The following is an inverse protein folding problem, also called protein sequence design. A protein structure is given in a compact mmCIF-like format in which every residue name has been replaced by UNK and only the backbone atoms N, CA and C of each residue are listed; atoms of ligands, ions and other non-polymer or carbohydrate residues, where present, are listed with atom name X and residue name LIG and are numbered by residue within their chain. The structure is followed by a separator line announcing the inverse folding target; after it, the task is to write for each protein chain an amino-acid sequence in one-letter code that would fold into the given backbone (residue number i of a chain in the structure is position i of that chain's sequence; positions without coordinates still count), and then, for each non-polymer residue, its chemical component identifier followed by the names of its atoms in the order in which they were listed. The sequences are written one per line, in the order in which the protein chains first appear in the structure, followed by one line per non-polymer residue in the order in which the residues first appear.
data_IF_408942987266
#
_entry.id   IF_408942987266
#
_cell.length_a   1.000
_cell.length_b   1.000
_cell.length_c   1.000
_cell.angle_alpha   90.00
_cell.angle_beta   90.00
_cell.angle_gamma   90.00
#
_symmetry.space_group_name_H-M   'P 1'
#
loop_
_entity.id
_entity.type
_entity.pdbx_description
1 polymer ?
2 non-polymer ?
3 non-polymer ?
4 non-polymer ?
5 water ?
#
# COMPACT_ATOMS: atom_id res chain seq x y z
N UNK A 1 -11.78 -3.01 13.99
CA UNK A 1 -12.20 -4.25 13.35
C UNK A 1 -11.47 -4.51 12.04
N UNK A 2 -12.09 -5.33 11.18
CA UNK A 2 -11.50 -5.71 9.91
C UNK A 2 -11.21 -4.50 9.03
N UNK A 3 -12.19 -3.59 8.90
CA UNK A 3 -11.96 -2.41 8.07
C UNK A 3 -10.78 -1.58 8.58
N UNK A 4 -10.69 -1.37 9.90
CA UNK A 4 -9.53 -0.64 10.43
C UNK A 4 -8.24 -1.39 10.17
N UNK A 5 -8.27 -2.73 10.30
CA UNK A 5 -7.06 -3.51 10.06
C UNK A 5 -6.54 -3.30 8.65
N UNK A 6 -7.44 -3.22 7.67
CA UNK A 6 -6.99 -2.87 6.32
C UNK A 6 -6.27 -1.52 6.32
N UNK A 7 -6.79 -0.55 7.08
CA UNK A 7 -6.12 0.76 7.14
C UNK A 7 -4.78 0.66 7.85
N UNK A 8 -4.72 -0.11 8.95
CA UNK A 8 -3.44 -0.29 9.63
C UNK A 8 -2.41 -0.89 8.69
N UNK A 9 -2.79 -1.95 7.96
CA UNK A 9 -1.85 -2.61 7.07
C UNK A 9 -1.43 -1.69 5.93
N UNK A 10 -2.40 -1.03 5.28
CA UNK A 10 -2.07 -0.12 4.18
C UNK A 10 -1.19 1.02 4.64
N UNK A 11 -1.32 1.43 5.91
CA UNK A 11 -0.54 2.56 6.41
C UNK A 11 0.94 2.27 6.49
N UNK A 12 1.33 1.02 6.50
CA UNK A 12 2.73 0.64 6.55
C UNK A 12 2.91 -0.63 5.72
N UNK A 13 2.43 -0.60 4.47
CA UNK A 13 2.15 -1.84 3.74
C UNK A 13 3.41 -2.64 3.46
N UNK A 14 4.47 -2.00 2.98
CA UNK A 14 5.68 -2.76 2.65
C UNK A 14 6.24 -3.48 3.87
N UNK A 15 6.27 -2.80 5.02
CA UNK A 15 6.85 -3.43 6.21
C UNK A 15 5.99 -4.58 6.72
N UNK A 16 4.66 -4.40 6.77
CA UNK A 16 3.79 -5.49 7.20
C UNK A 16 3.85 -6.65 6.22
N UNK A 17 3.88 -6.34 4.93
CA UNK A 17 3.91 -7.39 3.91
C UNK A 17 5.16 -8.24 4.06
N UNK A 18 6.31 -7.61 4.27
CA UNK A 18 7.54 -8.35 4.48
C UNK A 18 7.45 -9.22 5.74
N UNK A 19 7.01 -8.63 6.85
CA UNK A 19 7.03 -9.35 8.12
C UNK A 19 6.00 -10.49 8.13
N UNK A 20 4.85 -10.31 7.50
CA UNK A 20 3.87 -11.38 7.47
C UNK A 20 4.31 -12.49 6.52
N UNK A 21 4.86 -12.13 5.37
CA UNK A 21 5.34 -13.16 4.45
C UNK A 21 6.48 -13.96 5.06
N UNK A 22 7.40 -13.28 5.76
CA UNK A 22 8.47 -13.98 6.47
C UNK A 22 7.91 -14.94 7.51
N UNK A 23 6.91 -14.49 8.27
CA UNK A 23 6.28 -15.36 9.25
C UNK A 23 5.73 -16.62 8.56
N UNK A 24 5.13 -16.44 7.39
CA UNK A 24 4.64 -17.58 6.61
C UNK A 24 5.78 -18.52 6.20
N UNK A 25 6.85 -17.96 5.61
CA UNK A 25 7.96 -18.80 5.15
C UNK A 25 8.61 -19.54 6.31
N UNK A 26 8.69 -18.90 7.47
CA UNK A 26 9.35 -19.53 8.60
C UNK A 26 8.46 -20.55 9.31
N UNK A 27 7.15 -20.33 9.32
CA UNK A 27 6.25 -21.31 9.91
C UNK A 27 6.19 -22.58 9.07
N UNK A 28 6.31 -22.43 7.75
CA UNK A 28 6.16 -23.54 6.80
C UNK A 28 7.38 -23.58 5.89
N UNK A 29 8.49 -24.15 6.38
CA UNK A 29 9.71 -24.22 5.55
C UNK A 29 9.50 -24.92 4.21
N UNK A 30 8.61 -25.93 4.12
CA UNK A 30 8.37 -26.56 2.83
C UNK A 30 7.77 -25.59 1.82
N UNK A 31 7.09 -24.54 2.27
CA UNK A 31 6.45 -23.66 1.30
C UNK A 31 7.43 -22.86 0.43
N UNK A 32 8.75 -22.95 0.64
CA UNK A 32 9.64 -22.32 -0.34
C UNK A 32 9.73 -23.10 -1.66
N UNK A 33 8.96 -24.19 -1.79
CA UNK A 33 8.82 -24.92 -3.04
C UNK A 33 8.33 -24.01 -4.14
N UNK A 34 7.55 -22.99 -3.78
CA UNK A 34 7.10 -21.98 -4.71
C UNK A 34 7.97 -20.72 -4.73
N UNK A 35 9.13 -20.71 -4.00
CA UNK A 35 9.99 -19.51 -3.86
C UNK A 35 11.47 -19.90 -3.86
N UNK A 36 11.94 -20.40 -5.01
CA UNK A 36 13.31 -20.91 -5.12
C UNK A 36 14.35 -19.83 -4.90
N UNK A 37 14.03 -18.57 -5.19
CA UNK A 37 15.03 -17.52 -5.07
C UNK A 37 15.24 -17.04 -3.64
N UNK A 38 14.42 -17.49 -2.69
CA UNK A 38 14.56 -17.06 -1.30
C UNK A 38 15.19 -18.11 -0.42
N UNK A 39 15.52 -19.29 -0.98
CA UNK A 39 16.18 -20.34 -0.21
C UNK A 39 17.55 -19.87 0.24
N UNK A 40 17.93 -20.25 1.47
CA UNK A 40 19.26 -19.99 1.96
C UNK A 40 19.53 -18.56 2.40
N UNK A 41 18.49 -17.76 2.70
CA UNK A 41 18.65 -16.40 3.20
C UNK A 41 17.84 -16.20 4.48
N UNK A 42 18.42 -15.50 5.45
CA UNK A 42 17.70 -15.15 6.67
C UNK A 42 16.68 -14.04 6.38
N UNK A 43 15.88 -13.74 7.41
CA UNK A 43 14.86 -12.68 7.29
C UNK A 43 15.49 -11.36 6.86
N UNK A 44 16.55 -10.94 7.55
CA UNK A 44 17.17 -9.68 7.21
C UNK A 44 17.91 -9.74 5.88
N UNK A 45 18.45 -10.91 5.51
CA UNK A 45 19.04 -11.02 4.18
C UNK A 45 17.97 -10.89 3.10
N UNK A 46 16.77 -11.39 3.36
CA UNK A 46 15.68 -11.23 2.40
C UNK A 46 15.19 -9.80 2.34
N UNK A 47 15.00 -9.17 3.51
CA UNK A 47 14.58 -7.77 3.53
C UNK A 47 15.62 -6.86 2.89
N UNK A 48 16.88 -7.29 2.87
CA UNK A 48 17.94 -6.50 2.25
C UNK A 48 17.72 -6.35 0.75
N UNK A 49 17.07 -7.32 0.11
CA UNK A 49 16.93 -7.37 -1.33
C UNK A 49 15.69 -6.59 -1.74
N UNK A 50 15.88 -5.54 -2.53
CA UNK A 50 14.76 -4.71 -2.96
C UNK A 50 13.66 -5.52 -3.65
N UNK A 51 14.03 -6.62 -4.31
CA UNK A 51 13.03 -7.38 -5.04
C UNK A 51 12.07 -8.09 -4.09
N UNK A 52 12.53 -8.40 -2.88
CA UNK A 52 11.69 -9.05 -1.88
C UNK A 52 10.58 -8.12 -1.41
N UNK A 53 10.97 -6.93 -0.94
CA UNK A 53 9.97 -5.95 -0.55
C UNK A 53 9.08 -5.52 -1.71
N UNK A 54 9.66 -5.36 -2.91
CA UNK A 54 8.88 -4.95 -4.07
C UNK A 54 7.77 -5.96 -4.34
N UNK A 55 8.09 -7.22 -4.38
CA UNK A 55 7.12 -8.25 -4.62
C UNK A 55 6.11 -8.38 -3.45
N UNK A 56 6.58 -8.52 -2.20
CA UNK A 56 5.65 -8.64 -1.06
C UNK A 56 4.63 -7.50 -1.08
N UNK A 57 5.09 -6.28 -1.34
CA UNK A 57 4.21 -5.11 -1.27
C UNK A 57 3.11 -5.19 -2.33
N UNK A 58 3.46 -5.61 -3.54
CA UNK A 58 2.45 -5.74 -4.57
C UNK A 58 1.47 -6.86 -4.25
N UNK A 59 1.96 -7.96 -3.66
CA UNK A 59 1.06 -9.03 -3.20
C UNK A 59 0.06 -8.48 -2.19
N UNK A 60 0.55 -7.82 -1.17
CA UNK A 60 -0.36 -7.39 -0.11
C UNK A 60 -1.24 -6.24 -0.56
N UNK A 61 -0.80 -5.43 -1.54
CA UNK A 61 -1.72 -4.46 -2.14
C UNK A 61 -2.97 -5.14 -2.69
N UNK A 62 -2.78 -6.19 -3.51
CA UNK A 62 -3.93 -6.92 -4.03
C UNK A 62 -4.73 -7.58 -2.91
N UNK A 63 -4.04 -8.13 -1.91
CA UNK A 63 -4.77 -8.73 -0.80
C UNK A 63 -5.65 -7.72 -0.10
N UNK A 64 -5.16 -6.48 0.06
CA UNK A 64 -5.97 -5.46 0.71
C UNK A 64 -7.13 -5.02 -0.16
N UNK A 65 -6.95 -4.99 -1.49
CA UNK A 65 -8.07 -4.70 -2.38
C UNK A 65 -9.14 -5.77 -2.27
N UNK A 66 -8.74 -7.04 -2.23
CA UNK A 66 -9.71 -8.12 -2.08
C UNK A 66 -10.38 -8.05 -0.71
N UNK A 67 -9.62 -7.74 0.34
CA UNK A 67 -10.21 -7.60 1.66
C UNK A 67 -11.19 -6.42 1.70
N UNK A 68 -10.84 -5.32 1.05
CA UNK A 68 -11.70 -4.14 1.10
C UNK A 68 -13.00 -4.34 0.32
N UNK A 69 -12.93 -5.10 -0.78
CA UNK A 69 -14.14 -5.39 -1.55
C UNK A 69 -14.98 -6.51 -0.94
N UNK A 70 -14.45 -7.21 0.06
CA UNK A 70 -15.25 -8.26 0.69
C UNK A 70 -16.44 -7.66 1.44
N UNK A 71 -17.48 -8.49 1.63
CA UNK A 71 -18.62 -8.17 2.48
C UNK A 71 -18.58 -9.11 3.67
N UNK A 72 -18.54 -8.55 4.88
CA UNK A 72 -18.48 -9.35 6.12
C UNK A 72 -17.42 -10.45 6.02
N UNK A 73 -16.24 -10.08 5.52
CA UNK A 73 -15.10 -10.98 5.38
C UNK A 73 -15.33 -12.12 4.39
N UNK A 74 -16.30 -11.98 3.50
CA UNK A 74 -16.53 -12.92 2.40
C UNK A 74 -16.03 -12.26 1.12
N UNK A 75 -14.96 -12.77 0.50
CA UNK A 75 -14.46 -12.14 -0.72
C UNK A 75 -15.39 -12.38 -1.90
N UNK A 76 -15.34 -11.46 -2.86
CA UNK A 76 -16.09 -11.62 -4.09
C UNK A 76 -15.62 -12.82 -4.88
N UNK A 77 -16.58 -13.52 -5.50
CA UNK A 77 -16.20 -14.64 -6.36
C UNK A 77 -15.31 -14.19 -7.50
N UNK A 78 -15.55 -12.98 -8.01
CA UNK A 78 -14.71 -12.47 -9.10
C UNK A 78 -13.26 -12.25 -8.65
N UNK A 79 -13.07 -11.82 -7.39
CA UNK A 79 -11.70 -11.68 -6.90
C UNK A 79 -11.04 -13.03 -6.71
N UNK A 80 -11.80 -14.01 -6.18
CA UNK A 80 -11.25 -15.34 -6.06
C UNK A 80 -10.85 -15.88 -7.43
N UNK A 81 -11.70 -15.66 -8.43
CA UNK A 81 -11.41 -16.12 -9.78
C UNK A 81 -10.12 -15.48 -10.32
N UNK A 82 -9.96 -14.17 -10.11
CA UNK A 82 -8.71 -13.50 -10.48
C UNK A 82 -7.49 -14.22 -9.89
N UNK A 83 -7.54 -14.49 -8.59
CA UNK A 83 -6.41 -15.14 -7.93
C UNK A 83 -6.17 -16.54 -8.50
N UNK A 84 -7.24 -17.25 -8.87
CA UNK A 84 -7.09 -18.61 -9.40
C UNK A 84 -6.44 -18.56 -10.78
N UNK A 85 -6.82 -17.58 -11.59
CA UNK A 85 -6.44 -17.56 -12.99
C UNK A 85 -5.10 -16.88 -13.22
N UNK A 86 -4.55 -16.22 -12.21
CA UNK A 86 -3.24 -15.60 -12.33
C UNK A 86 -2.21 -16.64 -12.74
N UNK A 87 -1.44 -16.31 -13.79
CA UNK A 87 -0.39 -17.22 -14.25
C UNK A 87 0.59 -17.54 -13.13
N UNK A 88 0.90 -16.56 -12.27
CA UNK A 88 1.83 -16.80 -11.18
C UNK A 88 1.30 -17.82 -10.18
N UNK A 89 0.01 -18.15 -10.23
CA UNK A 89 -0.63 -19.05 -9.29
C UNK A 89 -0.99 -20.40 -9.90
N UNK A 90 -0.48 -20.72 -11.10
CA UNK A 90 -0.94 -21.91 -11.80
C UNK A 90 -0.63 -23.20 -11.03
N UNK A 91 0.44 -23.21 -10.25
CA UNK A 91 0.80 -24.40 -9.52
C UNK A 91 0.46 -24.37 -8.05
N UNK A 92 -0.69 -23.80 -7.70
CA UNK A 92 -1.07 -23.61 -6.32
C UNK A 92 -2.35 -24.39 -6.01
N UNK A 93 -2.51 -24.76 -4.75
CA UNK A 93 -3.76 -25.30 -4.23
C UNK A 93 -4.21 -24.45 -3.06
N UNK A 94 -5.45 -24.65 -2.62
CA UNK A 94 -5.96 -23.82 -1.54
C UNK A 94 -5.13 -24.00 -0.26
N UNK A 95 -4.48 -25.16 -0.10
CA UNK A 95 -3.61 -25.36 1.06
C UNK A 95 -2.53 -24.31 1.18
N UNK A 96 -1.99 -23.85 0.05
CA UNK A 96 -1.01 -22.76 0.09
C UNK A 96 -1.60 -21.51 0.71
N UNK A 97 -2.84 -21.17 0.34
CA UNK A 97 -3.50 -19.98 0.88
C UNK A 97 -3.93 -20.21 2.33
N UNK A 98 -4.36 -21.44 2.66
CA UNK A 98 -4.73 -21.74 4.04
C UNK A 98 -3.55 -21.49 4.98
N UNK A 99 -2.36 -21.92 4.57
CA UNK A 99 -1.17 -21.76 5.41
C UNK A 99 -0.79 -20.29 5.53
N UNK A 100 -0.89 -19.52 4.44
CA UNK A 100 -0.59 -18.09 4.51
C UNK A 100 -1.44 -17.42 5.56
N UNK A 101 -2.74 -17.72 5.59
CA UNK A 101 -3.59 -17.00 6.53
C UNK A 101 -3.45 -17.54 7.94
N UNK A 102 -3.14 -18.82 8.12
CA UNK A 102 -2.82 -19.28 9.46
C UNK A 102 -1.62 -18.51 10.02
N UNK A 103 -0.59 -18.33 9.20
CA UNK A 103 0.59 -17.59 9.64
C UNK A 103 0.26 -16.12 9.87
N UNK A 104 -0.58 -15.55 9.00
CA UNK A 104 -0.98 -14.15 9.14
C UNK A 104 -1.75 -13.91 10.43
N UNK A 105 -2.69 -14.80 10.75
CA UNK A 105 -3.46 -14.64 11.98
C UNK A 105 -2.55 -14.80 13.20
N UNK A 106 -1.61 -15.74 13.13
CA UNK A 106 -0.66 -15.94 14.22
C UNK A 106 0.19 -14.69 14.42
N UNK A 107 0.65 -14.09 13.32
CA UNK A 107 1.42 -12.85 13.39
C UNK A 107 0.60 -11.74 14.06
N UNK A 108 -0.65 -11.60 13.67
CA UNK A 108 -1.49 -10.56 14.24
C UNK A 108 -1.68 -10.75 15.74
N UNK A 109 -1.93 -11.99 16.17
CA UNK A 109 -2.18 -12.25 17.59
C UNK A 109 -0.93 -12.00 18.42
N UNK A 110 0.25 -12.29 17.88
CA UNK A 110 1.52 -12.04 18.56
C UNK A 110 1.90 -10.56 18.58
N UNK A 111 1.32 -9.77 17.67
CA UNK A 111 1.69 -8.38 17.52
C UNK A 111 1.22 -7.55 18.73
N UNK A 112 1.94 -6.45 18.98
CA UNK A 112 1.45 -5.49 19.95
C UNK A 112 0.27 -4.68 19.43
N UNK A 113 0.23 -4.44 18.12
CA UNK A 113 -0.86 -3.72 17.49
C UNK A 113 -2.17 -4.51 17.60
N UNK A 114 -3.30 -3.81 17.78
CA UNK A 114 -4.58 -4.46 18.05
C UNK A 114 -5.34 -4.77 16.75
N UNK A 115 -5.34 -6.05 16.36
CA UNK A 115 -5.92 -6.55 15.12
C UNK A 115 -7.16 -7.37 15.46
N UNK A 116 -8.10 -7.41 14.54
CA UNK A 116 -9.29 -8.26 14.69
C UNK A 116 -8.94 -9.64 14.12
N UNK A 117 -8.20 -10.41 14.92
CA UNK A 117 -7.65 -11.67 14.40
C UNK A 117 -8.74 -12.67 14.04
N UNK A 118 -9.88 -12.63 14.74
CA UNK A 118 -10.99 -13.51 14.38
C UNK A 118 -11.49 -13.22 12.96
N UNK A 119 -11.61 -11.93 12.60
CA UNK A 119 -12.09 -11.58 11.26
C UNK A 119 -11.11 -12.02 10.19
N UNK A 120 -9.81 -11.93 10.47
CA UNK A 120 -8.83 -12.38 9.47
C UNK A 120 -8.84 -13.90 9.32
N UNK A 121 -9.08 -14.62 10.42
CA UNK A 121 -9.22 -16.06 10.32
C UNK A 121 -10.44 -16.43 9.47
N UNK A 122 -11.55 -15.73 9.68
CA UNK A 122 -12.74 -15.95 8.85
C UNK A 122 -12.46 -15.57 7.40
N UNK A 123 -11.84 -14.41 7.18
CA UNK A 123 -11.51 -14.02 5.81
C UNK A 123 -10.67 -15.08 5.11
N UNK A 124 -9.63 -15.58 5.79
CA UNK A 124 -8.80 -16.61 5.19
C UNK A 124 -9.60 -17.86 4.84
N UNK A 125 -10.49 -18.28 5.76
CA UNK A 125 -11.29 -19.47 5.51
C UNK A 125 -12.27 -19.24 4.36
N UNK A 126 -12.90 -18.06 4.32
CA UNK A 126 -13.83 -17.76 3.24
C UNK A 126 -13.09 -17.57 1.92
N UNK A 127 -11.85 -17.06 1.97
CA UNK A 127 -11.08 -16.98 0.72
C UNK A 127 -10.77 -18.37 0.19
N UNK A 128 -10.37 -19.30 1.07
CA UNK A 128 -10.09 -20.68 0.66
C UNK A 128 -11.34 -21.31 0.03
N UNK A 129 -12.49 -21.18 0.69
CA UNK A 129 -13.73 -21.72 0.14
C UNK A 129 -14.05 -21.08 -1.22
N UNK A 130 -13.85 -19.77 -1.34
CA UNK A 130 -14.11 -19.09 -2.60
C UNK A 130 -13.13 -19.51 -3.68
N UNK A 131 -11.85 -19.70 -3.32
CA UNK A 131 -10.88 -20.22 -4.29
C UNK A 131 -11.30 -21.58 -4.80
N UNK A 132 -11.75 -22.47 -3.90
CA UNK A 132 -12.25 -23.78 -4.33
C UNK A 132 -13.45 -23.65 -5.25
N UNK A 133 -14.39 -22.76 -4.91
CA UNK A 133 -15.55 -22.54 -5.77
C UNK A 133 -15.15 -21.98 -7.13
N UNK A 134 -14.05 -21.21 -7.19
CA UNK A 134 -13.57 -20.63 -8.44
C UNK A 134 -12.63 -21.57 -9.19
N UNK A 135 -12.44 -22.79 -8.71
CA UNK A 135 -11.79 -23.84 -9.47
C UNK A 135 -10.40 -24.22 -9.02
N UNK A 136 -9.90 -23.66 -7.93
CA UNK A 136 -8.61 -24.09 -7.42
C UNK A 136 -8.74 -25.44 -6.74
N UNK A 137 -7.77 -26.32 -6.99
CA UNK A 137 -7.76 -27.64 -6.35
C UNK A 137 -7.29 -27.55 -4.90
N UNK B 1 -11.57 6.89 -13.88
CA UNK B 1 -11.76 8.02 -12.98
C UNK B 1 -10.83 8.02 -11.79
N UNK B 2 -11.23 8.80 -10.78
CA UNK B 2 -10.46 8.94 -9.55
C UNK B 2 -10.25 7.60 -8.85
N UNK B 3 -11.31 6.81 -8.69
CA UNK B 3 -11.18 5.57 -7.94
C UNK B 3 -10.26 4.58 -8.65
N UNK B 4 -10.34 4.51 -9.98
CA UNK B 4 -9.42 3.64 -10.71
C UNK B 4 -7.99 4.14 -10.60
N UNK B 5 -7.80 5.46 -10.63
CA UNK B 5 -6.46 6.01 -10.48
C UNK B 5 -5.83 5.60 -9.15
N UNK B 6 -6.63 5.53 -8.08
CA UNK B 6 -6.09 5.05 -6.81
C UNK B 6 -5.53 3.64 -6.97
N UNK B 7 -6.27 2.78 -7.68
CA UNK B 7 -5.82 1.42 -7.91
C UNK B 7 -4.58 1.39 -8.79
N UNK B 8 -4.52 2.27 -9.81
CA UNK B 8 -3.34 2.32 -10.67
C UNK B 8 -2.09 2.69 -9.88
N UNK B 9 -2.19 3.73 -9.06
CA UNK B 9 -1.06 4.19 -8.27
C UNK B 9 -0.65 3.12 -7.27
N UNK B 10 -1.62 2.52 -6.58
CA UNK B 10 -1.30 1.48 -5.60
C UNK B 10 -0.58 0.30 -6.21
N UNK B 11 -0.89 -0.04 -7.46
CA UNK B 11 -0.27 -1.19 -8.10
C UNK B 11 1.22 -1.03 -8.33
N UNK B 12 1.71 0.20 -8.35
CA UNK B 12 3.14 0.47 -8.49
C UNK B 12 3.51 1.61 -7.55
N UNK B 13 3.07 1.53 -6.29
CA UNK B 13 3.03 2.75 -5.49
C UNK B 13 4.41 3.23 -5.10
N UNK B 14 5.36 2.33 -4.87
CA UNK B 14 6.70 2.78 -4.47
C UNK B 14 7.32 3.66 -5.56
N UNK B 15 7.24 3.20 -6.80
CA UNK B 15 7.81 3.97 -7.91
C UNK B 15 7.03 5.27 -8.16
N UNK B 16 5.70 5.22 -8.15
CA UNK B 16 4.92 6.43 -8.34
C UNK B 16 5.18 7.44 -7.23
N UNK B 17 5.25 6.97 -5.98
CA UNK B 17 5.49 7.87 -4.86
C UNK B 17 6.84 8.56 -4.98
N UNK B 18 7.89 7.79 -5.28
CA UNK B 18 9.19 8.40 -5.52
C UNK B 18 9.12 9.43 -6.65
N UNK B 19 8.55 9.04 -7.78
CA UNK B 19 8.60 9.91 -8.95
C UNK B 19 7.82 11.19 -8.71
N UNK B 20 6.66 11.10 -8.05
CA UNK B 20 5.85 12.30 -7.84
C UNK B 20 6.45 13.20 -6.76
N UNK B 21 6.97 12.63 -5.68
CA UNK B 21 7.56 13.51 -4.67
C UNK B 21 8.84 14.16 -5.20
N UNK B 22 9.61 13.43 -6.02
CA UNK B 22 10.76 14.05 -6.68
C UNK B 22 10.31 15.17 -7.61
N UNK B 23 9.23 14.93 -8.39
CA UNK B 23 8.73 15.96 -9.28
C UNK B 23 8.34 17.21 -8.49
N UNK B 24 7.74 17.02 -7.30
CA UNK B 24 7.41 18.14 -6.42
C UNK B 24 8.66 18.90 -5.98
N UNK B 25 9.66 18.16 -5.47
CA UNK B 25 10.88 18.81 -4.98
C UNK B 25 11.64 19.50 -6.09
N UNK B 26 11.60 18.96 -7.31
CA UNK B 26 12.34 19.61 -8.40
C UNK B 26 11.56 20.77 -9.03
N UNK B 27 10.23 20.71 -8.99
CA UNK B 27 9.45 21.85 -9.47
C UNK B 27 9.55 23.02 -8.51
N UNK B 28 9.58 22.74 -7.20
CA UNK B 28 9.64 23.75 -6.14
C UNK B 28 10.86 23.50 -5.25
N UNK B 29 12.06 23.82 -5.73
CA UNK B 29 13.26 23.48 -4.94
C UNK B 29 13.33 24.17 -3.58
N UNK B 30 12.68 25.33 -3.41
CA UNK B 30 12.70 25.98 -2.10
C UNK B 30 11.99 25.15 -1.04
N UNK B 31 11.14 24.21 -1.44
CA UNK B 31 10.46 23.36 -0.48
C UNK B 31 11.43 22.51 0.30
N UNK B 32 12.70 22.44 -0.12
CA UNK B 32 13.70 21.80 0.73
C UNK B 32 14.00 22.60 1.99
N UNK B 33 13.42 23.80 2.16
CA UNK B 33 13.52 24.48 3.45
C UNK B 33 12.98 23.62 4.59
N UNK B 34 12.02 22.74 4.30
CA UNK B 34 11.50 21.81 5.29
C UNK B 34 12.25 20.49 5.31
N UNK B 35 13.22 20.28 4.42
CA UNK B 35 13.98 19.05 4.32
C UNK B 35 15.46 19.39 4.14
N UNK B 36 16.09 19.96 5.18
CA UNK B 36 17.47 20.43 5.01
C UNK B 36 18.41 19.30 4.62
N UNK B 37 18.07 18.07 5.01
CA UNK B 37 18.89 16.90 4.71
C UNK B 37 18.83 16.51 3.24
N UNK B 38 17.85 17.02 2.49
CA UNK B 38 17.77 16.70 1.07
C UNK B 38 18.67 17.59 0.22
N UNK B 39 19.22 18.65 0.82
CA UNK B 39 20.01 19.61 0.06
C UNK B 39 21.26 18.93 -0.49
N UNK B 40 21.58 19.25 -1.75
CA UNK B 40 22.79 18.76 -2.38
C UNK B 40 22.74 17.34 -2.85
N UNK B 41 21.55 16.82 -3.17
CA UNK B 41 21.36 15.41 -3.50
C UNK B 41 20.60 15.30 -4.81
N UNK B 42 21.07 14.43 -5.70
CA UNK B 42 20.31 14.14 -6.90
C UNK B 42 19.18 13.17 -6.58
N UNK B 43 18.27 13.01 -7.56
CA UNK B 43 17.14 12.10 -7.43
C UNK B 43 17.58 10.70 -6.99
N UNK B 44 18.60 10.14 -7.65
CA UNK B 44 19.03 8.79 -7.33
C UNK B 44 19.60 8.73 -5.92
N UNK B 45 20.31 9.77 -5.49
CA UNK B 45 20.81 9.81 -4.13
C UNK B 45 19.67 9.91 -3.13
N UNK B 46 18.64 10.71 -3.44
CA UNK B 46 17.50 10.82 -2.53
C UNK B 46 16.82 9.47 -2.34
N UNK B 47 16.66 8.72 -3.43
CA UNK B 47 15.99 7.43 -3.37
C UNK B 47 16.77 6.41 -2.54
N UNK B 48 18.06 6.63 -2.33
CA UNK B 48 18.85 5.76 -1.46
C UNK B 48 19.03 6.33 -0.05
N UNK B 49 18.26 7.35 0.32
CA UNK B 49 18.32 7.95 1.66
C UNK B 49 17.08 7.53 2.45
N UNK B 50 17.31 6.92 3.61
CA UNK B 50 16.23 6.23 4.32
C UNK B 50 15.08 7.18 4.68
N UNK B 51 15.39 8.41 5.13
CA UNK B 51 14.33 9.32 5.54
C UNK B 51 13.48 9.76 4.35
N UNK B 52 14.09 9.97 3.17
CA UNK B 52 13.30 10.29 1.99
C UNK B 52 12.40 9.12 1.62
N UNK B 53 12.99 7.93 1.56
CA UNK B 53 12.21 6.74 1.23
C UNK B 53 11.05 6.56 2.18
N UNK B 54 11.31 6.71 3.49
CA UNK B 54 10.30 6.42 4.49
C UNK B 54 9.20 7.48 4.50
N UNK B 55 9.55 8.76 4.42
CA UNK B 55 8.52 9.80 4.39
C UNK B 55 7.69 9.68 3.12
N UNK B 56 8.34 9.54 1.95
CA UNK B 56 7.63 9.44 0.69
C UNK B 56 6.67 8.26 0.69
N UNK B 57 7.10 7.14 1.27
CA UNK B 57 6.24 5.97 1.35
C UNK B 57 5.01 6.25 2.20
N UNK B 58 5.22 6.88 3.38
CA UNK B 58 4.11 7.27 4.23
C UNK B 58 3.18 8.25 3.53
N UNK B 59 3.75 9.24 2.85
CA UNK B 59 2.93 10.23 2.14
C UNK B 59 1.94 9.53 1.22
N UNK B 60 2.41 8.54 0.48
CA UNK B 60 1.52 8.01 -0.53
C UNK B 60 0.65 6.87 -0.02
N UNK B 61 1.12 6.07 0.92
CA UNK B 61 0.23 5.10 1.57
C UNK B 61 -0.96 5.81 2.19
N UNK B 62 -0.71 6.90 2.91
CA UNK B 62 -1.80 7.59 3.60
C UNK B 62 -2.62 8.44 2.64
N UNK B 63 -1.96 9.07 1.66
CA UNK B 63 -2.72 9.87 0.69
C UNK B 63 -3.72 8.99 -0.05
N UNK B 64 -3.33 7.76 -0.40
CA UNK B 64 -4.26 6.89 -1.12
C UNK B 64 -5.44 6.49 -0.25
N UNK B 65 -5.22 6.31 1.05
CA UNK B 65 -6.32 6.05 1.96
C UNK B 65 -7.25 7.26 2.09
N UNK B 66 -6.68 8.46 2.22
CA UNK B 66 -7.50 9.67 2.26
C UNK B 66 -8.31 9.79 0.98
N UNK B 67 -7.67 9.54 -0.17
CA UNK B 67 -8.39 9.57 -1.44
C UNK B 67 -9.50 8.52 -1.49
N UNK B 68 -9.20 7.32 -0.99
CA UNK B 68 -10.17 6.22 -1.04
C UNK B 68 -11.37 6.50 -0.15
N UNK B 69 -11.16 7.22 0.96
CA UNK B 69 -12.25 7.53 1.89
C UNK B 69 -13.04 8.76 1.47
N UNK B 70 -12.55 9.50 0.48
CA UNK B 70 -13.23 10.70 0.00
C UNK B 70 -14.51 10.33 -0.74
N UNK B 71 -15.42 11.29 -0.77
CA UNK B 71 -16.63 11.24 -1.61
C UNK B 71 -16.48 12.34 -2.65
N UNK B 72 -16.53 11.96 -3.93
CA UNK B 72 -16.43 12.93 -5.02
C UNK B 72 -15.23 13.86 -4.84
N UNK B 73 -14.09 13.27 -4.48
CA UNK B 73 -12.83 13.96 -4.30
C UNK B 73 -12.83 14.94 -3.13
N UNK B 74 -13.78 14.81 -2.22
CA UNK B 74 -13.84 15.63 -1.01
C UNK B 74 -13.43 14.75 0.17
N UNK B 75 -12.32 15.05 0.85
CA UNK B 75 -11.84 14.18 1.94
C UNK B 75 -12.69 14.33 3.20
N UNK B 76 -12.70 13.26 4.00
CA UNK B 76 -13.28 13.35 5.34
C UNK B 76 -12.61 14.44 6.15
N UNK B 77 -13.43 15.19 6.91
CA UNK B 77 -12.87 16.18 7.83
C UNK B 77 -11.92 15.52 8.84
N UNK B 78 -12.22 14.30 9.27
CA UNK B 78 -11.36 13.60 10.22
C UNK B 78 -9.96 13.36 9.64
N UNK B 79 -9.89 13.06 8.33
CA UNK B 79 -8.59 12.85 7.70
C UNK B 79 -7.80 14.16 7.66
N UNK B 80 -8.49 15.27 7.42
CA UNK B 80 -7.81 16.56 7.42
C UNK B 80 -7.31 16.93 8.81
N UNK B 81 -8.13 16.72 9.84
CA UNK B 81 -7.70 16.97 11.21
C UNK B 81 -6.47 16.13 11.56
N UNK B 82 -6.49 14.84 11.21
CA UNK B 82 -5.34 13.99 11.51
C UNK B 82 -4.07 14.56 10.88
N UNK B 83 -4.15 14.96 9.61
CA UNK B 83 -2.99 15.52 8.93
C UNK B 83 -2.52 16.80 9.59
N UNK B 84 -3.45 17.66 10.04
CA UNK B 84 -3.06 18.92 10.64
C UNK B 84 -2.34 18.69 11.96
N UNK B 85 -2.83 17.73 12.75
CA UNK B 85 -2.37 17.51 14.11
C UNK B 85 -1.09 16.69 14.20
N UNK B 86 -0.60 16.13 13.10
CA UNK B 86 0.66 15.39 13.15
C UNK B 86 1.80 16.30 13.60
N UNK B 87 2.48 15.88 14.68
CA UNK B 87 3.50 16.72 15.30
C UNK B 87 4.54 17.16 14.28
N UNK B 88 5.02 16.24 13.46
CA UNK B 88 6.10 16.57 12.53
C UNK B 88 5.65 17.50 11.41
N UNK B 89 4.36 17.82 11.31
CA UNK B 89 3.84 18.78 10.35
C UNK B 89 3.66 20.18 10.95
N UNK B 90 4.24 20.45 12.11
CA UNK B 90 3.91 21.68 12.82
C UNK B 90 4.36 22.92 12.06
N UNK B 91 5.40 22.80 11.25
CA UNK B 91 5.90 23.92 10.49
C UNK B 91 5.31 24.11 9.11
N UNK B 92 4.28 23.35 8.75
CA UNK B 92 3.77 23.37 7.39
C UNK B 92 2.57 24.31 7.28
N UNK B 93 2.30 24.73 6.06
CA UNK B 93 1.13 25.51 5.70
C UNK B 93 0.44 24.85 4.51
N UNK B 94 -0.77 25.30 4.22
CA UNK B 94 -1.50 24.69 3.11
C UNK B 94 -0.75 24.85 1.79
N UNK B 95 0.09 25.88 1.67
CA UNK B 95 0.89 26.05 0.47
C UNK B 95 1.77 24.86 0.15
N UNK B 96 2.33 24.22 1.19
CA UNK B 96 3.16 23.04 0.97
C UNK B 96 2.36 21.94 0.28
N UNK B 97 1.12 21.74 0.70
CA UNK B 97 0.27 20.70 0.13
C UNK B 97 -0.25 21.10 -1.24
N UNK B 98 -0.59 22.37 -1.40
CA UNK B 98 -1.02 22.88 -2.71
C UNK B 98 0.02 22.58 -3.76
N UNK B 99 1.30 22.85 -3.44
CA UNK B 99 2.37 22.63 -4.41
C UNK B 99 2.58 21.15 -4.68
N UNK B 100 2.50 20.31 -3.64
CA UNK B 100 2.56 18.88 -3.88
C UNK B 100 1.52 18.44 -4.91
N UNK B 101 0.29 18.95 -4.81
CA UNK B 101 -0.72 18.49 -5.75
C UNK B 101 -0.59 19.13 -7.13
N UNK B 102 -0.08 20.36 -7.22
CA UNK B 102 0.20 20.92 -8.55
C UNK B 102 1.21 20.06 -9.28
N UNK B 103 2.28 19.64 -8.58
CA UNK B 103 3.26 18.77 -9.21
C UNK B 103 2.69 17.39 -9.54
N UNK B 104 1.84 16.85 -8.67
CA UNK B 104 1.23 15.55 -8.93
C UNK B 104 0.34 15.59 -10.17
N UNK B 105 -0.47 16.63 -10.29
CA UNK B 105 -1.37 16.76 -11.45
C UNK B 105 -0.54 16.93 -12.73
N UNK B 106 0.51 17.75 -12.66
CA UNK B 106 1.39 17.92 -13.81
C UNK B 106 2.03 16.61 -14.21
N UNK B 107 2.50 15.84 -13.23
CA UNK B 107 3.08 14.53 -13.50
C UNK B 107 2.07 13.63 -14.21
N UNK B 108 0.82 13.61 -13.74
CA UNK B 108 -0.18 12.74 -14.37
C UNK B 108 -0.44 13.15 -15.81
N UNK B 109 -0.53 14.44 -16.08
CA UNK B 109 -0.82 14.89 -17.44
C UNK B 109 0.31 14.57 -18.41
N UNK B 110 1.54 14.60 -17.94
CA UNK B 110 2.70 14.28 -18.76
C UNK B 110 2.93 12.78 -18.93
N UNK B 111 2.29 11.95 -18.11
CA UNK B 111 2.54 10.52 -18.12
C UNK B 111 1.82 9.84 -19.30
N UNK B 112 2.31 8.66 -19.66
CA UNK B 112 1.63 7.86 -20.65
C UNK B 112 0.37 7.20 -20.14
N UNK B 113 0.23 7.09 -18.81
CA UNK B 113 -0.89 6.40 -18.18
C UNK B 113 -2.11 7.32 -18.10
N UNK B 114 -3.30 6.74 -18.28
CA UNK B 114 -4.55 7.50 -18.50
C UNK B 114 -5.25 7.92 -17.21
N UNK B 115 -4.65 8.89 -16.53
CA UNK B 115 -5.18 9.39 -15.26
C UNK B 115 -6.32 10.39 -15.48
N UNK B 116 -7.19 10.51 -14.48
CA UNK B 116 -8.22 11.54 -14.44
C UNK B 116 -7.65 12.75 -13.69
N UNK B 117 -6.81 13.50 -14.40
CA UNK B 117 -6.03 14.56 -13.73
C UNK B 117 -6.93 15.66 -13.20
N UNK B 118 -8.07 15.92 -13.85
CA UNK B 118 -9.01 16.92 -13.34
C UNK B 118 -9.49 16.54 -11.93
N UNK B 119 -9.77 15.26 -11.69
CA UNK B 119 -10.21 14.85 -10.36
C UNK B 119 -9.11 15.04 -9.32
N UNK B 120 -7.86 14.73 -9.67
CA UNK B 120 -6.76 14.94 -8.71
C UNK B 120 -6.57 16.42 -8.43
N UNK B 121 -6.79 17.26 -9.45
CA UNK B 121 -6.74 18.70 -9.21
C UNK B 121 -7.79 19.13 -8.20
N UNK B 122 -9.05 18.69 -8.38
CA UNK B 122 -10.08 18.99 -7.39
C UNK B 122 -9.76 18.39 -6.03
N UNK B 123 -9.29 17.14 -5.99
CA UNK B 123 -8.96 16.50 -4.71
C UNK B 123 -7.92 17.31 -3.95
N UNK B 124 -6.87 17.78 -4.65
CA UNK B 124 -5.86 18.60 -4.00
C UNK B 124 -6.43 19.91 -3.46
N UNK B 125 -7.26 20.59 -4.26
CA UNK B 125 -7.90 21.81 -3.80
C UNK B 125 -8.79 21.53 -2.59
N UNK B 126 -9.57 20.45 -2.64
CA UNK B 126 -10.48 20.14 -1.55
C UNK B 126 -9.74 19.69 -0.30
N UNK B 127 -8.60 19.02 -0.45
CA UNK B 127 -7.83 18.69 0.72
C UNK B 127 -7.27 19.95 1.36
N UNK B 128 -6.75 20.87 0.53
CA UNK B 128 -6.22 22.13 1.04
C UNK B 128 -7.31 22.90 1.78
N UNK B 129 -8.49 23.01 1.19
CA UNK B 129 -9.62 23.66 1.86
C UNK B 129 -9.93 22.99 3.20
N UNK B 130 -9.92 21.66 3.24
CA UNK B 130 -10.23 20.94 4.47
C UNK B 130 -9.13 21.12 5.52
N UNK B 131 -7.87 21.12 5.08
CA UNK B 131 -6.77 21.38 6.03
C UNK B 131 -6.91 22.75 6.66
N UNK B 132 -7.27 23.75 5.86
CA UNK B 132 -7.53 25.09 6.39
C UNK B 132 -8.66 25.06 7.42
N UNK B 133 -9.77 24.43 7.08
CA UNK B 133 -10.88 24.35 8.03
C UNK B 133 -10.45 23.65 9.32
N UNK B 134 -9.55 22.68 9.22
CA UNK B 134 -9.10 21.91 10.37
C UNK B 134 -8.02 22.61 11.18
N UNK B 135 -7.50 23.75 10.72
CA UNK B 135 -6.59 24.55 11.52
C UNK B 135 -5.23 24.84 10.90
N UNK B 136 -4.90 24.31 9.73
CA UNK B 136 -3.60 24.61 9.14
C UNK B 136 -3.57 26.05 8.64
N UNK B 137 -2.45 26.73 8.89
CA UNK B 137 -2.31 28.10 8.40
C UNK B 137 -1.89 28.10 6.94
X LIG C 1 2.84 -13.39 -7.48
X LIG C 1 -1.12 -11.74 -5.15
X LIG C 1 -1.23 -15.70 -2.35
X LIG C 1 2.52 -17.47 -4.87
X LIG C 1 1.82 -12.57 -7.05
X LIG C 1 1.56 -11.21 -7.48
X LIG C 1 0.48 -10.77 -6.83
X LIG C 1 0.00 -11.82 -5.97
X LIG C 1 -0.18 -9.37 -6.98
X LIG C 1 2.40 -10.40 -8.47
X LIG C 1 3.35 -9.61 -7.58
X LIG C 1 4.42 -8.90 -8.33
X LIG C 1 4.08 -8.01 -9.14
X LIG C 1 5.62 -9.20 -8.11
X LIG C 1 -1.47 -12.65 -4.17
X LIG C 1 -2.53 -12.48 -3.22
X LIG C 1 -2.54 -13.57 -2.41
X LIG C 1 -1.52 -14.47 -2.88
X LIG C 1 -3.42 -11.22 -3.15
X LIG C 1 -3.48 -13.94 -1.24
X LIG C 1 -4.70 -13.39 -1.05
X LIG C 1 -0.19 -16.51 -2.77
X LIG C 1 0.22 -17.75 -2.15
X LIG C 1 1.26 -18.24 -2.86
X LIG C 1 1.52 -17.31 -3.93
X LIG C 1 -0.47 -18.34 -0.90
X LIG C 1 2.10 -19.52 -2.62
X LIG C 1 2.25 -20.05 -1.39
X LIG C 1 2.93 -16.54 -5.78
X LIG C 1 4.06 -16.68 -6.68
X LIG C 1 4.15 -15.57 -7.38
X LIG C 1 3.09 -14.67 -6.99
X LIG C 1 4.99 -17.90 -6.79
X LIG C 1 5.21 -15.31 -8.47
X LIG C 1 6.41 -14.58 -7.91
X LIG C 1 7.31 -14.22 -9.06
X LIG C 1 7.28 -13.04 -9.51
X LIG C 1 8.03 -15.12 -9.56
X LIG C 1 0.84 -12.91 -6.13
X LIG C 1 -0.88 -13.87 -3.95
X LIG C 1 0.62 -16.27 -3.86
X LIG C 1 2.36 -15.30 -6.00
X LIG C 1 0.62 -14.71 -5.14
X LIG D 1 -6.57 -11.11 20.04
X LIG D 1 -6.35 -11.80 21.31
X LIG D 1 -6.45 -9.66 20.24
X LIG D 1 -5.55 -11.54 19.09
X LIG D 1 -7.89 -11.41 19.52
X LIG E 1 4.07 -12.92 -0.93
X LIG E 1 5.07 -12.81 -1.86
X LIG E 1 7.32 -12.26 -1.88
X LIG E 1 5.17 -13.75 -2.87
X LIG E 1 4.26 -14.79 -2.94
X LIG E 1 3.28 -14.93 -2.00
X LIG E 1 3.19 -13.97 -1.02
X LIG E 1 3.88 -12.00 0.12
X LIG E 1 6.00 -11.77 -1.83
X LIG E 1 1.81 -14.08 0.31
X LIG F 1 6.70 13.66 8.66
X LIG F 1 2.75 12.05 6.36
X LIG F 1 2.88 15.83 3.34
X LIG F 1 6.95 17.34 5.49
X LIG F 1 5.60 12.89 8.34
X LIG F 1 5.12 11.67 9.01
X LIG F 1 4.05 11.25 8.34
X LIG F 1 3.78 12.16 7.25
X LIG F 1 3.19 10.01 8.69
X LIG F 1 5.67 10.91 10.25
X LIG F 1 6.76 11.62 11.06
X LIG F 1 7.99 10.75 11.13
X LIG F 1 7.91 9.67 11.78
X LIG F 1 9.05 11.15 10.58
X LIG F 1 2.45 12.94 5.36
X LIG F 1 1.33 12.82 4.45
X LIG F 1 1.37 13.86 3.60
X LIG F 1 2.51 14.67 3.97
X LIG F 1 0.32 11.65 4.49
X LIG F 1 0.41 14.24 2.44
X LIG F 1 -0.80 13.69 2.23
X LIG F 1 4.00 16.55 3.65
X LIG F 1 4.45 17.74 2.94
X LIG F 1 5.57 18.16 3.53
X LIG F 1 5.88 17.26 4.62
X LIG F 1 3.66 18.31 1.73
X LIG F 1 6.47 19.36 3.17
X LIG F 1 6.45 19.92 1.95
X LIG F 1 7.23 16.47 6.53
X LIG F 1 8.39 16.55 7.37
X LIG F 1 8.32 15.54 8.25
X LIG F 1 7.13 14.78 7.97
X LIG F 1 9.51 17.62 7.28
X LIG F 1 9.37 15.23 9.33
X LIG F 1 10.33 14.24 8.69
X LIG F 1 11.74 14.49 9.18
X LIG F 1 12.54 13.51 9.17
X LIG F 1 12.07 15.64 9.57
X LIG F 1 4.75 13.14 7.28
X LIG F 1 3.16 14.09 5.05
X LIG F 1 4.91 16.28 4.67
X LIG F 1 6.47 15.38 6.93
X LIG F 1 4.84 14.66 5.97
X LIG G 1 20.53 21.20 -4.62
X LIG G 1 21.62 20.46 -5.18
X LIG G 1 20.65 21.36 -3.17
X LIG G 1 20.41 22.49 -5.30
X LIG G 1 19.29 20.44 -4.83
X LIG H 1 -14.66 8.21 -10.41
X LIG H 1 -14.21 7.61 -9.16
X LIG H 1 -13.92 9.44 -10.73
X LIG H 1 -14.41 7.24 -11.47
X LIG H 1 -16.08 8.49 -10.39
#
# INVERSE_FOLDING_TARGET
GFKQDIATLRGDLRTYAQDIFLAFLNKYPDEKRNFKNYVGKSDQELKSMAKFGDHTEKVFNLMMEVADRATDCVPLASDASTLVQMKQHSGLTTGNFEKLFVALVEYMRASGQSFDSQSWDRFGKNLVSALSSAGMK
GFKQDIATLRGDLRTYAQDIFLAFLNKYPDEKRNFKNYVGKSDQELKSMAKFGDHTEKVFNLMMEVADRATDCVPLASDASTLVQMKQHSGLTTGNFEKLFVALVEYMRASGQSFDSQSWDRFGKNLVSALSSAGMK
HEM CHA CHB CHC CHD C1A C2A C3A C4A CMA CAA CBA CGA O1A O2A C1B C2B C3B C4B CMB CAB CBB C1C C2C C3C C4C CMC CAC CBC C1D C2D C3D C4D CMD CAD CBD CGD O1D O2D NA NB NC ND FE
SO4 S O1 O2 O3 O4
F81 C02 C03 C05 C06 C07 C08 C09 O01 O04 BR10
HEM CHA CHB CHC CHD C1A C2A C3A C4A CMA CAA CBA CGA O1A O2A C1B C2B C3B C4B CMB CAB CBB C1C C2C C3C C4C CMC CAC CBC C1D C2D C3D C4D CMD CAD CBD CGD O1D O2D NA NB NC ND FE
SO4 S O1 O2 O3 O4
SO4 S O1 O2 O3 O4
#
